data_IF_024257097355
#
_entry.id   IF_024257097355
#
_cell.length_a   1.000
_cell.length_b   1.000
_cell.length_c   1.000
_cell.angle_alpha   90.00
_cell.angle_beta   90.00
_cell.angle_gamma   90.00
#
_symmetry.space_group_name_H-M   'P 1'
#
loop_
_entity.id
_entity.type
_entity.pdbx_description
1 polymer ?
#
# COMPACT_ATOMS: atom_id res chain seq x y z
N UNK A 1 25.09 16.47 1.07
CA UNK A 1 24.09 16.53 -0.38
C UNK A 1 23.79 14.59 -0.13
N UNK A 2 22.32 14.56 0.18
CA UNK A 2 21.79 12.84 -0.03
C UNK A 2 21.77 12.50 -1.23
N UNK A 3 22.52 11.31 -1.72
CA UNK A 3 22.63 10.95 -3.17
C UNK A 3 21.52 10.42 -3.40
N UNK A 4 19.96 11.19 -3.28
CA UNK A 4 18.82 10.69 -4.30
C UNK A 4 18.76 10.02 -5.18
N UNK A 5 18.07 8.97 -5.26
CA UNK A 5 18.42 8.49 -6.79
C UNK A 5 17.02 7.80 -7.29
N UNK A 6 16.95 7.43 -8.31
CA UNK A 6 15.04 7.12 -9.25
C UNK A 6 15.04 5.49 -8.86
N UNK A 7 13.96 5.18 -8.25
CA UNK A 7 13.75 3.37 -7.62
C UNK A 7 13.80 2.63 -9.29
N UNK A 8 14.14 1.35 -9.39
CA UNK A 8 14.04 0.89 -10.34
C UNK A 8 13.95 -0.61 -9.92
N UNK A 9 13.83 -1.73 -10.93
CA UNK A 9 14.11 -2.91 -10.09
C UNK A 9 15.09 -3.38 -9.45
N UNK A 10 15.82 -3.22 -9.91
CA UNK A 10 17.37 -3.40 -9.40
C UNK A 10 17.13 -2.92 -7.85
N UNK A 11 16.76 -2.14 -7.57
CA UNK A 11 16.68 -1.96 -6.08
C UNK A 11 16.23 -2.66 -5.20
N UNK A 12 15.56 -3.61 -5.41
CA UNK A 12 14.18 -4.21 -4.82
C UNK A 12 15.06 -4.93 -3.27
N UNK A 13 16.27 -5.86 -3.41
CA UNK A 13 17.17 -6.04 -2.13
C UNK A 13 17.59 -5.25 -1.58
N UNK A 14 17.69 -3.93 -1.86
CA UNK A 14 18.60 -2.71 -0.87
C UNK A 14 17.21 -2.38 -0.28
N UNK A 15 16.26 -1.84 -1.08
CA UNK A 15 15.18 -1.61 -0.46
C UNK A 15 14.57 -2.34 1.18
N UNK A 16 14.16 -3.41 0.25
CA UNK A 16 13.23 -4.86 1.20
C UNK A 16 14.15 -5.16 2.03
N UNK A 17 15.78 -4.92 1.98
CA UNK A 17 16.25 -5.56 3.58
C UNK A 17 16.00 -4.66 4.38
N UNK A 18 15.84 -3.27 4.46
CA UNK A 18 15.46 -2.37 5.54
C UNK A 18 13.65 -2.88 5.45
N UNK A 19 12.92 -2.17 5.07
CA UNK A 19 11.52 -2.50 4.88
C UNK A 19 11.09 -4.13 5.64
N UNK A 20 11.82 -5.29 5.11
CA UNK A 20 11.50 -6.49 6.28
C UNK A 20 11.34 -6.16 7.71
N UNK A 21 12.91 -5.56 7.82
CA UNK A 21 13.48 -5.84 9.04
C UNK A 21 12.41 -4.62 10.40
N UNK A 22 11.55 -3.64 9.55
CA UNK A 22 11.20 -2.68 10.09
C UNK A 22 9.69 -3.20 11.10
N UNK A 23 9.11 -2.75 11.64
CA UNK A 23 7.65 -2.98 12.51
C UNK A 23 6.73 -2.20 11.89
N UNK A 24 7.08 -1.64 10.47
CA UNK A 24 6.03 -0.70 9.83
C UNK A 24 4.92 -1.36 8.97
N UNK A 25 3.50 -0.96 8.99
CA UNK A 25 2.65 -1.71 8.36
C UNK A 25 2.23 -0.94 7.14
N UNK A 26 2.50 0.46 6.87
CA UNK A 26 1.53 1.13 6.17
C UNK A 26 1.96 0.53 4.29
N UNK A 27 1.02 0.96 3.90
CA UNK A 27 1.58 0.30 2.74
C UNK A 27 2.33 0.87 1.36
N UNK A 28 2.90 2.21 1.62
CA UNK A 28 3.25 3.50 1.74
C UNK A 28 5.07 2.09 1.21
N UNK A 29 5.38 1.63 2.32
CA UNK A 29 7.01 1.09 2.51
C UNK A 29 6.79 0.03 1.12
N UNK A 30 5.90 -0.45 0.59
CA UNK A 30 5.65 -1.72 -0.45
C UNK A 30 6.40 -1.37 -1.45
N UNK A 31 7.42 -2.30 -1.73
CA UNK A 31 8.37 -2.28 -2.88
C UNK A 31 7.21 -2.31 -4.46
N UNK A 32 6.18 -2.75 -4.73
CA UNK A 32 5.37 -2.42 -5.81
C UNK A 32 4.86 -0.73 -5.75
N UNK A 33 4.43 -0.99 -4.67
CA UNK A 33 3.56 0.45 -4.62
C UNK A 33 4.81 1.63 -4.66
N UNK A 34 6.02 1.30 -4.25
CA UNK A 34 7.30 2.01 -5.42
C UNK A 34 7.71 2.65 -6.28
N UNK A 35 7.37 1.39 -7.11
CA UNK A 35 7.78 0.95 -7.90
C UNK A 35 6.61 2.01 -9.04
N UNK A 36 5.56 1.33 -8.48
CA UNK A 36 4.15 1.00 -9.84
C UNK A 36 3.63 2.38 -9.63
N UNK A 37 3.47 3.27 -8.53
CA UNK A 37 3.16 4.82 -8.48
C UNK A 37 4.64 6.24 -8.39
N UNK A 38 5.65 5.20 -9.11
CA UNK A 38 6.55 6.26 -9.11
C UNK A 38 6.17 6.94 -10.66
N UNK A 39 5.71 7.24 -11.76
CA UNK A 39 5.48 7.56 -12.64
C UNK A 39 4.30 9.05 -12.17
N UNK A 40 3.86 8.88 -11.02
CA UNK A 40 2.67 10.01 -10.51
C UNK A 40 3.53 10.65 -9.29
N UNK A 41 4.50 10.16 -8.38
CA UNK A 41 5.28 10.72 -7.43
C UNK A 41 6.49 11.20 -7.20
N UNK A 42 7.46 10.83 -8.75
CA UNK A 42 8.79 10.82 -8.97
C UNK A 42 10.01 10.33 -8.17
N UNK A 43 9.21 9.02 -7.06
CA UNK A 43 9.67 9.00 -6.27
C UNK A 43 11.59 8.22 -6.31
N UNK A 44 12.10 8.55 -5.27
CA UNK A 44 13.55 8.50 -4.96
C UNK A 44 13.96 7.93 -3.72
N UNK A 45 15.14 7.32 -3.79
CA UNK A 45 15.29 6.88 -2.83
C UNK A 45 17.31 6.76 -2.46
N UNK A 46 17.41 7.13 -0.95
CA UNK A 46 18.57 6.78 -0.58
C UNK A 46 19.19 6.02 0.40
N UNK A 47 19.90 5.16 0.42
CA UNK A 47 20.54 4.99 1.92
C UNK A 47 21.46 5.94 2.94
N UNK A 48 21.25 6.44 3.66
CA UNK A 48 22.24 7.70 4.91
C UNK A 48 22.33 6.73 6.63
N UNK A 49 22.92 6.81 6.83
CA UNK A 49 23.43 6.27 8.12
C UNK A 49 22.64 5.49 8.47
N UNK A 50 22.71 4.22 8.05
CA UNK A 50 21.65 3.03 8.18
C UNK A 50 20.58 2.87 7.82
N UNK A 51 19.52 4.24 7.38
CA UNK A 51 18.51 4.61 7.16
C UNK A 51 18.16 4.96 5.34
N UNK A 52 17.14 3.99 5.51
CA UNK A 52 16.88 4.01 3.79
C UNK A 52 15.50 4.85 3.99
N UNK A 53 15.48 6.09 3.15
CA UNK A 53 15.20 7.54 3.07
C UNK A 53 14.37 7.51 1.94
N UNK A 54 13.45 8.24 1.62
CA UNK A 54 12.52 8.31 0.07
C UNK A 54 12.29 10.05 0.11
N UNK A 55 12.63 10.98 -0.86
CA UNK A 55 11.73 11.64 -1.32
C UNK A 55 11.02 11.68 -2.79
N UNK A 56 9.70 12.22 -2.26
CA UNK A 56 8.90 12.25 -3.62
C UNK A 56 8.06 13.41 -3.72
N UNK A 57 7.03 13.54 -4.97
CA UNK A 57 6.44 14.96 -5.05
C UNK A 57 5.09 14.59 -5.07
N UNK A 58 4.25 15.04 -4.08
CA UNK A 58 2.58 15.12 -3.86
C UNK A 58 2.35 16.34 -4.61
N UNK A 59 1.94 16.20 -5.85
CA UNK A 59 1.69 17.25 -6.91
C UNK A 59 2.68 17.98 -6.79
N UNK A 60 2.58 19.21 -5.97
CA UNK A 60 3.42 20.73 -6.42
C UNK A 60 4.23 20.45 -4.85
N UNK A 61 4.33 19.77 -3.84
CA UNK A 61 4.47 19.70 -2.80
C UNK A 61 5.98 18.83 -2.47
N UNK A 62 6.90 19.13 -2.56
CA UNK A 62 8.35 17.40 -2.07
C UNK A 62 7.93 17.05 -0.37
N UNK A 63 7.74 16.06 -0.25
CA UNK A 63 7.85 15.06 0.99
C UNK A 63 8.74 14.09 1.07
N UNK A 64 8.84 13.63 1.98
CA UNK A 64 9.62 13.02 2.23
C UNK A 64 8.75 11.65 2.89
N UNK A 65 8.99 10.11 3.32
CA UNK A 65 8.64 9.42 4.39
C UNK A 65 9.24 9.44 5.51
N UNK A 66 9.14 8.83 6.52
CA UNK A 66 9.99 8.42 8.03
C UNK A 66 10.86 7.72 7.40
N UNK A 67 12.37 7.90 7.62
CA UNK A 67 13.23 7.57 7.60
C UNK A 67 13.18 6.17 8.10
N UNK A 68 13.16 4.63 7.68
CA UNK A 68 13.78 3.30 7.57
C UNK A 68 14.77 2.86 8.15
N UNK A 69 15.03 2.33 9.14
CA UNK A 69 15.83 2.14 10.03
C UNK A 69 16.34 2.26 11.26
N UNK A 70 17.90 2.49 11.50
CA UNK A 70 18.34 2.17 13.22
C UNK A 70 19.87 3.06 13.10
N UNK A 71 19.64 4.11 14.15
CA UNK A 71 21.20 4.76 14.32
C UNK A 71 19.85 6.49 14.80
N UNK A 72 20.80 7.12 14.59
CA UNK A 72 20.89 8.46 15.28
C UNK A 72 19.89 9.12 13.78
N UNK A 73 18.33 8.96 14.34
CA UNK A 73 16.95 9.22 13.33
C UNK A 73 17.46 10.64 13.37
N UNK A 74 17.82 11.89 14.84
CA UNK A 74 17.56 12.94 14.42
C UNK A 74 18.46 13.66 14.05
N UNK A 75 19.93 13.10 13.37
CA UNK A 75 21.20 13.35 12.40
C UNK A 75 20.48 13.24 10.76
N UNK A 76 19.76 12.59 11.15
CA UNK A 76 19.16 12.07 9.59
C UNK A 76 17.42 12.72 9.38
N UNK A 77 17.26 12.84 9.71
CA UNK A 77 15.95 13.96 9.82
C UNK A 77 16.69 15.71 9.48
N UNK A 78 17.79 16.20 10.03
CA UNK A 78 17.98 17.35 9.90
C UNK A 78 18.97 17.57 8.65
N UNK A 79 19.39 16.13 8.21
CA UNK A 79 19.88 16.20 6.68
C UNK A 79 18.75 16.43 5.60
N UNK A 80 17.76 15.58 6.01
CA UNK A 80 16.83 15.75 4.80
C UNK A 80 15.55 17.28 5.12
N UNK A 81 15.87 17.52 5.98
CA UNK A 81 15.59 19.41 6.14
C UNK A 81 15.94 20.04 5.74
N UNK A 82 17.69 19.59 5.66
CA UNK A 82 18.61 20.93 4.70
C UNK A 82 18.32 20.18 3.42
N UNK A 83 18.02 18.82 2.81
CA UNK A 83 17.70 18.81 1.53
C UNK A 83 16.63 19.32 1.19
N UNK A 84 15.59 19.54 1.79
CA UNK A 84 14.52 20.23 1.59
C UNK A 84 14.43 22.02 1.30
N UNK A 85 15.28 22.57 2.36
CA UNK A 85 15.85 23.85 2.23
C UNK A 85 16.36 24.25 0.58
N UNK A 86 17.16 23.16 0.47
CA UNK A 86 18.08 23.27 -0.91
C UNK A 86 17.26 23.27 -1.88
N UNK A 87 16.33 22.74 -2.07
CA UNK A 87 15.15 22.82 -3.26
C UNK A 87 14.17 23.52 -2.77
N UNK A 88 14.48 24.63 -2.07
CA UNK A 88 13.60 26.08 -1.72
C UNK A 88 12.26 25.39 -1.26
N UNK A 89 12.08 24.61 -0.92
CA UNK A 89 10.51 23.85 -0.37
C UNK A 89 10.24 23.26 0.79
N UNK A 90 9.22 23.60 1.52
CA UNK A 90 8.76 23.29 2.79
C UNK A 90 8.67 22.07 3.41
N UNK A 91 10.12 21.85 4.60
CA UNK A 91 9.46 20.48 4.77
C UNK A 91 8.54 19.50 5.21
N UNK A 92 7.93 18.58 4.71
CA UNK A 92 7.13 17.51 5.04
C UNK A 92 7.20 16.62 4.58
N UNK A 93 6.24 15.57 5.69
CA UNK A 93 6.34 14.61 5.80
C UNK A 93 5.25 13.39 5.39
N UNK A 94 4.67 12.85 4.68
CA UNK A 94 3.67 12.05 4.90
C UNK A 94 3.75 10.49 4.89
N UNK A 95 2.30 10.00 5.31
CA UNK A 95 2.47 8.63 5.65
C UNK A 95 3.22 8.60 7.24
N UNK A 96 3.34 9.19 7.79
CA UNK A 96 3.06 9.32 9.50
C UNK A 96 2.20 8.69 9.82
N UNK A 97 2.67 7.63 10.24
CA UNK A 97 1.70 7.02 11.46
C UNK A 97 1.89 7.21 12.83
N UNK A 98 0.91 6.77 13.81
CA UNK A 98 1.03 7.20 15.07
C UNK A 98 2.19 6.68 15.72
N UNK A 99 2.68 5.68 15.64
CA UNK A 99 4.25 5.67 16.75
C UNK A 99 5.32 6.13 16.21
N UNK A 100 5.18 6.39 14.71
CA UNK A 100 6.21 7.43 14.38
C UNK A 100 6.32 9.13 14.68
N UNK A 101 4.87 9.89 14.57
CA UNK A 101 4.44 10.88 15.22
C UNK A 101 4.60 11.16 16.82
N UNK A 102 4.83 9.65 17.40
CA UNK A 102 5.34 9.62 18.94
C UNK A 102 7.23 9.80 18.59
N UNK A 103 7.77 9.18 17.94
CA UNK A 103 9.22 9.36 17.97
C UNK A 103 9.98 10.42 17.16
N UNK A 104 8.86 11.16 16.00
CA UNK A 104 9.36 12.58 15.96
C UNK A 104 8.82 13.47 17.05
N UNK A 105 8.18 13.40 17.93
CA UNK A 105 7.60 13.96 19.08
C UNK A 105 8.54 14.34 20.35
N UNK A 106 8.82 12.90 20.51
CA UNK A 106 10.24 12.83 21.25
C UNK A 106 11.88 13.08 20.99
N UNK A 107 11.81 12.88 19.91
CA UNK A 107 13.21 13.14 18.97
C UNK A 107 13.62 15.19 18.60
N UNK A 108 12.50 15.55 18.31
CA UNK A 108 11.80 17.39 17.73
C UNK A 108 10.84 17.79 18.68
N UNK A 109 10.54 17.84 19.75
CA UNK A 109 9.50 18.22 20.33
C UNK A 109 9.14 19.30 20.16
N UNK A 110 7.78 19.40 19.70
CA UNK A 110 7.28 20.75 19.44
C UNK A 110 7.87 21.43 17.99
N UNK A 111 8.45 20.43 17.12
CA UNK A 111 8.82 21.18 15.81
C UNK A 111 7.72 21.04 14.71
N UNK A 112 6.63 20.12 14.44
CA UNK A 112 6.11 19.61 13.38
C UNK A 112 4.65 20.18 13.79
N UNK A 113 3.93 20.06 12.58
CA UNK A 113 2.37 20.20 12.73
C UNK A 113 1.90 18.85 12.37
N UNK A 114 0.98 18.30 12.68
CA UNK A 114 0.59 17.14 11.88
C UNK A 114 -0.77 17.24 11.82
N UNK A 115 -1.56 16.95 10.45
CA UNK A 115 -2.50 16.87 9.91
C UNK A 115 -3.06 15.19 9.43
N UNK A 116 -3.90 15.20 9.69
CA UNK A 116 -4.76 13.48 10.10
C UNK A 116 -5.70 13.89 8.85
N UNK A 117 -5.51 13.01 7.76
CA UNK A 117 -6.03 12.48 6.43
C UNK A 117 -6.91 10.83 6.66
N UNK A 118 -7.95 10.97 6.79
CA UNK A 118 -8.54 9.84 7.74
C UNK A 118 -8.56 8.70 5.95
N UNK A 119 -8.87 9.71 4.58
CA UNK A 119 -8.90 8.92 3.49
C UNK A 119 -7.72 8.21 2.70
N UNK A 120 -6.78 8.20 3.44
CA UNK A 120 -5.35 7.64 3.63
C UNK A 120 -4.85 6.75 4.62
N UNK A 121 -5.65 6.65 5.68
CA UNK A 121 -5.45 5.64 6.53
C UNK A 121 -5.55 3.84 6.22
N UNK A 122 -4.99 3.20 6.58
CA UNK A 122 -4.50 1.64 6.08
C UNK A 122 -5.73 1.18 6.89
N UNK A 123 -5.82 -0.12 5.94
CA UNK A 123 -6.90 -1.08 6.54
C UNK A 123 -6.09 -2.01 6.99
N UNK A 124 -5.92 -2.64 8.32
CA UNK A 124 -5.19 -3.91 8.75
C UNK A 124 -6.06 -4.97 9.47
N UNK A 125 -5.99 -5.88 8.85
CA UNK A 125 -7.07 -6.93 9.19
C UNK A 125 -6.00 -8.07 9.75
N UNK A 126 -6.32 -8.81 10.75
CA UNK A 126 -5.79 -10.05 10.98
C UNK A 126 -6.14 -10.89 9.54
N UNK A 127 -5.00 -11.91 9.87
CA UNK A 127 -4.82 -13.01 8.35
C UNK A 127 -5.60 -14.05 8.87
N UNK A 128 -6.09 -14.47 10.07
CA UNK A 128 -6.51 -15.50 10.47
C UNK A 128 -8.30 -15.16 10.61
N UNK A 129 -8.37 -13.86 10.53
CA UNK A 129 -9.87 -13.47 10.33
C UNK A 129 -10.49 -13.49 9.18
N UNK A 130 -9.55 -13.24 8.17
CA UNK A 130 -9.94 -13.28 6.77
C UNK A 130 -10.20 -14.97 5.97
N UNK A 131 -9.44 -15.08 6.69
CA UNK A 131 -8.35 -16.56 6.00
C UNK A 131 -10.00 -18.23 6.72
N UNK A 132 -10.28 -17.59 8.13
CA UNK A 132 -11.42 -18.60 8.67
C UNK A 132 -12.54 -17.55 8.59
N UNK A 133 -12.77 -16.56 8.32
CA UNK A 133 -14.26 -15.60 8.34
C UNK A 133 -14.85 -16.23 9.86
N UNK A 134 -14.19 -16.35 11.21
CA UNK A 134 -15.15 -17.01 12.41
C UNK A 134 -15.83 -16.16 13.02
N UNK A 135 -16.87 -16.75 13.41
CA UNK A 135 -17.86 -15.83 14.39
C UNK A 135 -18.72 -14.63 13.78
N UNK A 136 -19.40 -14.39 15.01
CA UNK A 136 -20.88 -14.04 14.48
C UNK A 136 -20.08 -12.46 13.56
N UNK A 137 -19.34 -11.71 13.95
CA UNK A 137 -18.59 -10.72 12.99
C UNK A 137 -18.68 -10.50 11.68
N UNK A 138 -18.44 -11.93 11.25
CA UNK A 138 -18.17 -12.28 9.68
C UNK A 138 -19.07 -13.42 9.30
N UNK A 139 -20.24 -12.96 9.99
CA UNK A 139 -21.37 -14.25 9.25
C UNK A 139 -22.00 -13.34 7.81
N UNK A 140 -22.19 -11.89 7.53
CA UNK A 140 -22.33 -12.07 5.88
C UNK A 140 -21.46 -12.26 5.17
N UNK A 141 -19.69 -12.37 5.42
CA UNK A 141 -18.97 -12.60 4.68
C UNK A 141 -19.34 -14.02 4.23
N UNK A 142 -19.32 -15.06 5.18
CA UNK A 142 -19.59 -16.09 5.22
C UNK A 142 -20.60 -16.67 4.17
N UNK A 143 -21.61 -16.04 4.32
CA UNK A 143 -22.96 -16.19 3.32
C UNK A 143 -22.69 -16.07 2.04
N UNK A 144 -21.48 -15.05 1.71
CA UNK A 144 -21.30 -14.41 0.52
C UNK A 144 -20.37 -15.49 -0.15
N UNK A 145 -19.25 -15.72 0.59
CA UNK A 145 -18.28 -17.09 0.14
C UNK A 145 -19.37 -18.29 -0.13
N UNK A 146 -20.01 -18.49 0.81
CA UNK A 146 -21.27 -19.72 0.35
C UNK A 146 -22.04 -19.78 -0.29
N UNK A 147 -22.54 -18.79 -0.60
CA UNK A 147 -23.74 -18.51 -2.22
C UNK A 147 -22.69 -18.73 -2.91
N UNK A 148 -21.72 -18.46 -3.46
CA UNK A 148 -20.63 -18.02 -4.45
C UNK A 148 -20.37 -19.95 -4.67
N UNK A 149 -19.75 -20.17 -3.84
CA UNK A 149 -19.01 -21.86 -3.94
C UNK A 149 -21.04 -22.73 -4.18
N UNK A 150 -22.07 -22.80 -3.91
CA UNK A 150 -23.20 -23.12 -4.20
C UNK A 150 -23.57 -22.98 -5.65
N UNK A 151 -23.70 -21.62 -5.50
CA UNK A 151 -23.65 -21.38 -7.15
C UNK A 151 -22.66 -21.57 -8.09
N UNK A 152 -21.63 -21.79 -7.96
CA UNK A 152 -20.23 -21.81 -8.86
C UNK A 152 -19.84 -23.37 -7.97
N UNK A 153 -20.20 -24.35 -8.30
CA UNK A 153 -19.63 -25.23 -7.24
C UNK A 153 -17.98 -25.93 -7.81
N UNK A 154 -18.28 -25.98 -9.05
CA UNK A 154 -16.79 -26.08 -10.04
C UNK A 154 -15.86 -25.10 -10.22
N UNK A 155 -15.86 -23.80 -9.22
CA UNK A 155 -15.35 -22.58 -9.60
C UNK A 155 -13.62 -22.95 -9.27
N UNK A 156 -12.66 -22.50 -9.92
CA UNK A 156 -11.17 -22.77 -9.57
C UNK A 156 -10.57 -21.67 -9.28
N UNK A 157 -9.25 -21.37 -8.43
CA UNK A 157 -8.65 -21.09 -7.73
C UNK A 157 -7.15 -21.33 -8.24
N UNK A 158 -6.44 -20.28 -9.09
CA UNK A 158 -4.97 -20.58 -9.72
C UNK A 158 -4.11 -19.72 -9.20
N UNK A 159 -2.94 -19.82 -9.03
CA UNK A 159 -1.92 -18.61 -9.19
C UNK A 159 -1.89 -17.68 -10.55
N UNK A 160 -1.12 -16.54 -9.92
CA UNK A 160 -1.05 -15.82 -11.33
C UNK A 160 0.08 -15.88 -11.79
N UNK A 161 0.56 -17.07 -12.48
CA UNK A 161 1.72 -17.03 -13.23
C UNK A 161 2.27 -16.12 -14.60
N UNK A 162 3.01 -15.53 -15.21
CA UNK A 162 3.42 -15.23 -16.33
C UNK A 162 2.24 -15.45 -17.43
N UNK A 163 2.30 -16.74 -18.31
CA UNK A 163 1.54 -17.11 -18.75
C UNK A 163 -0.24 -16.90 -18.98
N UNK A 164 -0.47 -16.10 -17.59
CA UNK A 164 -1.97 -15.75 -17.01
C UNK A 164 -2.05 -14.46 -16.46
N UNK A 165 -0.77 -13.61 -16.96
CA UNK A 165 -1.01 -12.14 -16.89
C UNK A 165 -2.09 -11.39 -17.63
N UNK A 166 -2.09 -12.00 -18.89
CA UNK A 166 -3.15 -11.23 -19.83
C UNK A 166 -4.89 -11.63 -19.55
N UNK A 167 -5.04 -13.24 -19.17
CA UNK A 167 -6.23 -12.94 -18.29
C UNK A 167 -6.66 -12.02 -17.55
N UNK A 168 -5.47 -11.13 -16.60
CA UNK A 168 -5.71 -10.55 -15.73
C UNK A 168 -5.90 -8.87 -16.30
N UNK A 169 -4.80 -9.09 -17.40
CA UNK A 169 -5.12 -7.22 -17.99
C UNK A 169 -6.37 -7.22 -18.46
N UNK A 170 -7.02 -8.72 -19.64
CA UNK A 170 -8.32 -8.34 -20.28
C UNK A 170 -9.79 -8.26 -19.00
N UNK A 171 -9.51 -8.65 -17.84
CA UNK A 171 -10.41 -8.48 -16.74
C UNK A 171 -10.81 -7.21 -16.71
N UNK A 172 -9.29 -6.76 -16.01
CA UNK A 172 -9.01 -5.32 -15.45
C UNK A 172 -9.89 -4.51 -17.16
N UNK A 173 -9.68 -4.63 -18.33
CA UNK A 173 -10.19 -3.90 -19.30
C UNK A 173 -11.47 -3.80 -19.01
N UNK A 174 -11.96 -4.96 -18.89
CA UNK A 174 -13.72 -5.03 -19.01
C UNK A 174 -14.44 -4.39 -17.62
N UNK A 175 -13.55 -4.38 -16.85
CA UNK A 175 -13.82 -3.91 -15.31
C UNK A 175 -14.10 -2.78 -15.44
N UNK A 176 -12.30 -1.78 -16.15
CA UNK A 176 -12.74 0.11 -16.60
C UNK A 176 -13.21 0.16 -17.17
N UNK A 177 -13.95 -0.72 -18.11
CA UNK A 177 -15.03 -0.05 -19.05
C UNK A 177 -16.36 0.02 -18.31
N UNK A 178 -16.92 -0.81 -17.42
CA UNK A 178 -18.46 -0.60 -16.35
C UNK A 178 -17.73 0.33 -15.85
N UNK A 179 -16.33 1.12 -15.21
CA UNK A 179 -16.29 1.80 -13.94
C UNK A 179 -16.18 2.88 -14.79
N UNK A 180 -15.48 3.26 -15.92
CA UNK A 180 -15.46 4.41 -16.51
C UNK A 180 -14.09 5.26 -16.22
N UNK A 181 -13.11 4.41 -15.88
CA UNK A 181 -11.49 4.74 -15.67
C UNK A 181 -11.25 6.13 -16.20
N UNK A 182 -11.35 6.29 -17.48
CA UNK A 182 -10.41 6.69 -18.61
C UNK A 182 -11.41 7.89 -18.54
N UNK A 183 -12.17 8.19 -17.75
CA UNK A 183 -13.17 9.74 -17.55
C UNK A 183 -12.56 10.24 -16.21
N UNK A 184 -12.28 9.46 -15.14
CA UNK A 184 -11.68 10.20 -13.98
C UNK A 184 -10.10 9.72 -13.14
N UNK A 185 -9.28 10.74 -13.47
CA UNK A 185 -7.70 10.73 -13.38
C UNK A 185 -7.47 10.14 -12.27
N UNK A 186 -7.98 9.94 -10.70
CA UNK A 186 -7.77 8.76 -10.30
C UNK A 186 -7.37 6.76 -10.20
N UNK A 187 -8.50 7.03 -11.20
CA UNK A 187 -8.84 5.32 -12.13
C UNK A 187 -8.01 5.14 -12.88
N UNK A 188 -7.82 6.46 -13.80
CA UNK A 188 -6.27 6.38 -14.15
C UNK A 188 -5.21 6.27 -13.91
N UNK A 189 -4.89 7.12 -13.27
CA UNK A 189 -3.89 6.43 -12.45
C UNK A 189 -3.37 5.34 -11.55
N UNK A 190 -4.37 4.51 -11.15
CA UNK A 190 -4.63 3.11 -10.42
C UNK A 190 -4.34 2.01 -11.52
N UNK A 191 -5.30 2.29 -12.54
CA UNK A 191 -5.02 1.04 -13.96
C UNK A 191 -3.86 1.43 -14.41
N UNK A 192 -2.69 2.34 -14.53
CA UNK A 192 -1.43 2.63 -15.00
C UNK A 192 -0.48 1.79 -14.05
N UNK A 193 -0.65 1.77 -12.82
CA UNK A 193 -0.06 1.38 -12.00
C UNK A 193 -0.13 -0.07 -11.60
N UNK A 194 -1.21 -0.38 -11.85
CA UNK A 194 -2.10 -1.90 -11.96
C UNK A 194 -1.38 -2.82 -13.28
N UNK A 195 -1.55 -1.94 -14.03
CA UNK A 195 -0.73 -2.72 -15.66
C UNK A 195 0.71 -3.11 -15.45
N UNK A 196 1.38 -1.86 -14.53
CA UNK A 196 3.22 -2.04 -14.65
C UNK A 196 3.22 -3.04 -13.41
N UNK A 197 2.53 -3.43 -12.53
CA UNK A 197 3.07 -4.62 -11.77
C UNK A 197 2.28 -5.66 -12.09
N UNK A 198 1.31 -5.65 -12.65
CA UNK A 198 1.39 -7.42 -13.84
C UNK A 198 2.32 -7.26 -14.97
N UNK A 199 3.04 -6.18 -15.84
CA UNK A 199 4.13 -6.79 -16.81
C UNK A 199 5.52 -6.70 -15.87
N UNK A 200 5.25 -6.51 -14.73
CA UNK A 200 6.97 -6.77 -13.75
C UNK A 200 6.53 -7.77 -12.79
N UNK A 201 5.56 -8.60 -12.93
CA UNK A 201 5.49 -9.36 -11.50
C UNK A 201 6.13 -10.03 -10.86
N UNK A 202 6.78 -10.97 -11.53
CA UNK A 202 8.17 -11.83 -11.09
C UNK A 202 8.79 -10.54 -10.03
N UNK A 203 9.47 -9.80 -11.29
CA UNK A 203 10.19 -8.87 -10.77
C UNK A 203 10.28 -8.17 -9.86
N UNK A 204 9.02 -7.93 -9.55
CA UNK A 204 8.91 -7.03 -8.23
C UNK A 204 8.27 -7.59 -7.09
N UNK A 205 8.16 -9.46 -7.01
CA UNK A 205 8.43 -10.36 -5.93
C UNK A 205 6.40 -10.32 -5.39
N UNK A 206 5.68 -10.48 -6.55
CA UNK A 206 4.57 -10.13 -6.19
C UNK A 206 4.20 -11.52 -6.43
N UNK A 207 3.14 -11.97 -5.31
CA UNK A 207 2.01 -13.26 -5.37
C UNK A 207 0.53 -12.38 -5.33
N UNK A 208 0.01 -13.98 -6.27
CA UNK A 208 -1.64 -13.66 -6.91
C UNK A 208 -2.46 -14.73 -6.81
N UNK A 209 -3.40 -14.67 -7.30
CA UNK A 209 -4.42 -15.78 -7.22
C UNK A 209 -5.77 -15.10 -8.50
N UNK A 210 -5.81 -16.17 -9.20
CA UNK A 210 -7.08 -15.41 -10.13
C UNK A 210 -8.36 -16.90 -9.87
N UNK A 211 -9.49 -16.41 -9.99
CA UNK A 211 -10.80 -17.12 -10.00
C UNK A 211 -11.15 -17.22 -11.43
N UNK A 212 -11.12 -18.32 -11.32
CA UNK A 212 -12.40 -18.89 -12.70
C UNK A 212 -13.66 -19.69 -12.41
N UNK A 213 -14.63 -19.03 -13.21
CA UNK A 213 -16.14 -19.86 -13.60
C UNK A 213 -16.18 -19.93 -14.61
N UNK A 214 -17.05 -21.33 -14.89
CA UNK A 214 -16.83 -22.23 -15.97
C UNK A 214 -15.81 -21.54 -16.88
N UNK A 215 -14.63 -21.79 -16.61
CA UNK A 215 -13.35 -21.50 -17.54
C UNK A 215 -13.32 -20.45 -17.90
N UNK A 216 -13.82 -18.93 -17.51
CA UNK A 216 -13.61 -18.04 -17.77
C UNK A 216 -12.89 -17.07 -16.66
N UNK A 217 -11.85 -15.91 -16.27
CA UNK A 217 -11.71 -15.71 -15.16
C UNK A 217 -12.24 -14.67 -14.51
N UNK A 218 -12.80 -14.09 -13.78
CA UNK A 218 -13.95 -13.75 -12.73
C UNK A 218 -13.59 -12.51 -11.68
N UNK A 219 -12.51 -12.91 -11.26
CA UNK A 219 -11.33 -12.31 -10.17
C UNK A 219 -10.37 -12.61 -10.13
N UNK A 220 -9.63 -11.48 -9.55
CA UNK A 220 -8.02 -11.34 -9.27
C UNK A 220 -7.69 -10.74 -8.34
N UNK A 221 -6.14 -11.00 -7.90
CA UNK A 221 -6.05 -10.09 -6.43
C UNK A 221 -4.16 -10.59 -6.49
N UNK A 222 -3.64 -9.13 -6.42
CA UNK A 222 -2.13 -9.67 -5.51
C UNK A 222 -1.80 -8.66 -4.63
N UNK A 223 -0.22 -9.27 -3.92
CA UNK A 223 0.46 -8.17 -3.19
C UNK A 223 1.50 -8.80 -3.13
N UNK A 224 2.46 -8.28 -1.81
CA UNK A 224 3.69 -8.71 -1.97
C UNK A 224 3.74 -8.11 -0.08
N UNK A 225 5.04 -9.00 0.98
CA UNK A 225 5.23 -8.28 1.69
C UNK A 225 5.67 -6.93 2.22
N UNK A 226 5.04 -6.66 3.00
CA UNK A 226 5.34 -4.80 3.55
C UNK A 226 6.74 -4.90 4.22
N UNK A 227 6.89 -6.00 5.46
CA UNK A 227 7.28 -6.36 6.52
C UNK A 227 7.49 -7.95 6.80
N UNK A 228 8.65 -8.06 7.74
CA UNK A 228 8.42 -9.73 8.14
C UNK A 228 6.87 -10.15 8.90
N UNK A 229 5.96 -9.71 9.44
CA UNK A 229 4.60 -10.30 9.85
C UNK A 229 3.65 -9.60 9.02
N UNK A 230 3.96 -8.40 8.32
CA UNK A 230 2.41 -7.94 7.62
C UNK A 230 2.33 -8.06 5.90
N UNK A 231 1.61 -8.55 5.16
CA UNK A 231 1.27 -8.97 4.12
C UNK A 231 0.25 -7.52 3.28
N UNK A 232 0.76 -7.23 2.13
CA UNK A 232 0.41 -5.68 1.18
C UNK A 232 -0.60 -6.53 0.37
N UNK A 233 -1.99 -6.20 0.02
CA UNK A 233 -3.28 -6.96 -0.47
C UNK A 233 -2.88 -4.87 -1.46
N UNK A 234 -2.47 -5.40 -2.72
CA UNK A 234 -2.42 -4.10 -3.66
C UNK A 234 -3.89 -3.80 -4.88
N UNK A 235 -3.89 -5.26 -5.31
CA UNK A 235 -4.96 -4.96 -6.11
C UNK A 235 -6.02 -6.15 -5.99
N UNK A 236 -7.47 -6.35 -5.61
CA UNK A 236 -8.41 -6.69 -5.90
C UNK A 236 -8.83 -6.40 -6.94
N UNK A 237 -9.57 -7.43 -7.94
CA UNK A 237 -10.34 -6.40 -9.01
C UNK A 237 -11.21 -8.62 -9.20
N UNK A 238 -13.18 -7.63 -9.21
CA UNK A 238 -13.81 -8.82 -9.70
C UNK A 238 -14.88 -8.52 -10.54
N UNK A 239 -15.52 -9.53 -11.67
CA UNK A 239 -16.52 -9.15 -12.46
C UNK A 239 -17.58 -9.05 -11.29
N UNK A 240 -18.26 -7.71 -11.64
CA UNK A 240 -19.52 -7.53 -10.23
C UNK A 240 -20.49 -8.03 -10.79
N UNK A 241 -21.01 -8.84 -11.96
CA UNK A 241 -22.06 -9.31 -12.19
C UNK A 241 -22.13 -10.72 -11.70
N UNK A 242 -21.08 -11.29 -11.02
CA UNK A 242 -21.05 -12.57 -10.28
C UNK A 242 -20.77 -12.44 -8.84
N UNK A 243 -21.77 -12.70 -8.43
CA UNK A 243 -22.35 -12.28 -7.08
C UNK A 243 -21.22 -13.46 -6.42
N UNK A 244 -20.24 -12.60 -5.07
CA UNK A 244 -19.72 -13.00 -4.60
C UNK A 244 -18.37 -12.89 -4.94
N UNK A 245 -17.92 -13.18 -6.24
CA UNK A 245 -16.53 -12.72 -6.18
C UNK A 245 -15.56 -12.36 -5.78
N UNK A 246 -15.80 -10.99 -5.66
CA UNK A 246 -14.86 -10.00 -4.36
C UNK A 246 -14.72 -11.02 -3.10
N UNK A 247 -15.89 -11.54 -2.23
CA UNK A 247 -15.71 -12.06 -1.00
C UNK A 247 -14.81 -13.31 -1.34
N UNK A 248 -15.29 -14.52 -2.52
CA UNK A 248 -14.13 -15.08 -2.87
C UNK A 248 -12.72 -15.13 -2.70
N UNK A 249 -12.52 -14.03 -3.80
CA UNK A 249 -10.98 -14.15 -4.23
C UNK A 249 -10.37 -13.56 -2.74
N UNK A 250 -10.85 -12.86 -2.06
CA UNK A 250 -10.47 -12.43 -0.73
C UNK A 250 -10.11 -13.49 0.06
N UNK A 251 -11.17 -14.42 0.34
CA UNK A 251 -11.08 -15.47 1.15
C UNK A 251 -9.83 -16.22 0.71
N UNK A 252 -10.12 -16.58 -0.54
CA UNK A 252 -9.21 -17.90 -1.21
C UNK A 252 -8.25 -17.55 -0.85
N UNK A 253 -7.26 -16.05 -1.47
CA UNK A 253 -5.88 -15.11 -1.20
C UNK A 253 -5.20 -15.68 0.01
N UNK A 254 -6.66 -14.81 1.14
CA UNK A 254 -5.77 -15.01 2.66
C UNK A 254 -6.03 -16.18 3.40
N UNK A 255 -5.99 -17.13 2.84
CA UNK A 255 -5.90 -18.92 2.54
C UNK A 255 -4.53 -19.11 2.41
N UNK A 256 -3.73 -18.85 1.36
CA UNK A 256 -2.31 -18.97 0.65
C UNK A 256 -1.61 -17.31 1.07
N UNK A 257 -1.68 -16.88 1.63
CA UNK A 257 -1.02 -15.73 2.28
C UNK A 257 0.05 -16.90 3.40
N UNK A 258 1.35 -16.89 3.42
CA UNK A 258 2.16 -17.75 4.25
C UNK A 258 1.43 -16.94 6.24
N UNK A 259 1.82 -18.29 6.78
CA UNK A 259 1.15 -17.95 8.47
C UNK A 259 1.72 -16.80 8.65
N UNK A 260 2.83 -16.49 8.58
CA UNK A 260 3.87 -15.75 9.16
C UNK A 260 3.56 -14.44 9.59
N UNK A 261 2.58 -13.86 8.22
CA UNK A 261 1.99 -12.82 8.09
C UNK A 261 0.85 -13.27 9.00
N UNK A 262 0.80 -12.40 10.17
CA UNK A 262 0.02 -11.83 11.41
C UNK A 262 -1.18 -10.91 10.61
N UNK A 263 -0.40 -10.16 9.82
CA UNK A 263 -1.20 -8.71 9.47
C UNK A 263 -1.66 -8.90 8.21
N UNK A 264 -2.85 -8.76 7.34
CA UNK A 264 -2.93 -8.14 5.89
C UNK A 264 -3.22 -6.81 6.10
N UNK A 265 -2.81 -6.24 5.03
CA UNK A 265 -3.22 -4.63 5.11
C UNK A 265 -3.54 -4.34 3.15
N UNK A 266 -4.99 -3.86 3.72
CA UNK A 266 -5.84 -3.61 2.36
C UNK A 266 -6.06 -1.99 1.80
N UNK A 267 -4.77 -1.58 2.38
CA UNK A 267 -4.47 -0.11 1.60
C UNK A 267 -5.50 0.88 2.25
N UNK A 268 -5.93 1.82 1.72
CA UNK A 268 -6.70 2.92 2.00
C UNK A 268 -8.24 2.89 1.17
N UNK A 269 -9.16 3.76 1.54
CA UNK A 269 -10.09 3.73 0.87
C UNK A 269 -10.00 4.69 -0.33
N UNK A 270 -8.92 5.77 0.19
CA UNK A 270 -9.21 6.96 -0.80
C UNK A 270 -10.45 8.21 -0.76
N UNK A 271 -11.17 8.44 0.58
CA UNK A 271 -12.50 8.50 0.74
C UNK A 271 -13.45 8.29 0.09
N UNK A 272 -13.50 6.85 -0.67
CA UNK A 272 -14.54 6.44 -1.74
C UNK A 272 -15.44 5.99 -0.66
N UNK A 273 -16.59 6.39 -0.74
CA UNK A 273 -17.31 5.53 0.28
C UNK A 273 -17.93 4.03 0.59
N UNK A 274 -18.31 3.94 -0.75
CA UNK A 274 -18.44 2.79 -1.33
C UNK A 274 -17.61 1.72 -0.58
N UNK A 275 -16.36 2.21 -0.85
CA UNK A 275 -14.90 1.20 -0.55
C UNK A 275 -14.59 1.03 0.76
N UNK A 276 -15.03 2.22 2.01
CA UNK A 276 -14.76 2.28 2.74
C UNK A 276 -15.82 1.57 3.56
N UNK A 277 -17.06 1.71 2.93
CA UNK A 277 -18.07 0.70 3.73
C UNK A 277 -17.48 -0.69 3.62
N UNK A 278 -17.42 -1.38 2.38
CA UNK A 278 -16.69 -2.60 1.75
C UNK A 278 -15.47 -2.74 2.81
N UNK A 279 -14.80 -2.25 2.92
CA UNK A 279 -13.62 -2.46 3.67
C UNK A 279 -13.45 -2.18 5.30
N UNK A 280 -14.59 -1.49 6.00
CA UNK A 280 -15.14 -1.73 7.64
C UNK A 280 -15.62 -2.88 7.59
N UNK A 281 -16.60 -3.64 6.49
CA UNK A 281 -17.56 -4.59 6.64
C UNK A 281 -16.65 -6.35 7.05
N UNK A 282 -15.37 -5.44 6.79
CA UNK A 282 -14.61 -6.37 6.72
C UNK A 282 -13.59 -6.73 8.36
N UNK A 283 -14.34 -6.27 9.42
CA UNK A 283 -13.63 -5.55 10.62
C UNK A 283 -12.56 -5.56 11.11
N UNK A 284 -11.98 -4.70 10.30
CA UNK A 284 -10.03 -4.60 10.31
C UNK A 284 -9.71 -4.70 11.60
N UNK A 285 -8.69 -5.20 12.42
CA UNK A 285 -8.30 -5.34 13.18
C UNK A 285 -7.65 -3.74 13.78
N UNK A 286 -7.11 -3.23 13.09
CA UNK A 286 -6.50 -1.89 13.30
C UNK A 286 -7.21 -0.79 11.81
N UNK A 287 -7.44 0.49 12.34
CA UNK A 287 -7.21 1.77 11.23
C UNK A 287 -5.89 2.34 11.57
N UNK A 288 -5.26 2.16 10.26
CA UNK A 288 -3.73 2.52 10.57
C UNK A 288 -3.68 4.17 10.32
N UNK A 289 -3.88 5.11 11.51
CA UNK A 289 -4.10 6.17 10.81
C UNK A 289 -2.55 7.14 10.06
N UNK A 290 -2.91 7.84 9.04
CA UNK A 290 -1.44 8.64 8.48
C UNK A 290 -1.62 10.10 8.82
N UNK A 291 -0.44 10.67 9.22
CA UNK A 291 -0.35 11.96 8.95
C UNK A 291 0.33 12.36 8.37
N UNK A 292 0.69 13.64 7.78
CA UNK A 292 1.11 14.78 7.33
C UNK A 292 1.86 15.28 7.88
N UNK A 293 3.09 15.83 8.70
CA UNK A 293 3.76 15.92 9.88
C UNK A 293 4.84 17.44 8.69
N UNK A 294 4.13 18.85 9.08
CA UNK A 294 5.51 19.53 8.60
C UNK A 294 5.66 20.23 9.36
N UNK A 295 7.06 20.32 9.51
CA UNK A 295 7.84 21.35 10.10
C UNK A 295 7.62 22.84 10.75
N UNK A 296 7.27 23.62 11.50
CA UNK A 296 6.92 24.71 12.08
C UNK A 296 7.37 25.90 11.38
N UNK A 297 7.13 26.70 10.85
CA UNK A 297 8.14 27.68 10.46
C UNK A 297 8.14 28.53 11.84
N UNK A 298 9.42 28.63 12.17
CA UNK A 298 10.05 29.43 12.98
C UNK A 298 10.30 30.68 12.21
N UNK A 299 9.60 32.11 13.04
CA UNK A 299 9.99 33.49 12.35
C UNK A 299 11.39 32.88 12.58
N UNK A 300 12.02 33.62 11.23
CA UNK A 300 13.75 33.56 11.60
C UNK A 300 14.24 34.26 12.69
N UNK A 301 14.61 33.84 13.78
CA UNK A 301 15.49 34.23 14.87
C UNK A 301 16.99 34.17 14.01
N UNK A 302 17.44 34.23 13.47
CA UNK A 302 19.13 34.29 13.05
C UNK A 302 19.66 34.59 14.22
N UNK A 303 19.77 32.97 14.74
CA UNK A 303 21.13 32.51 15.78
C UNK A 303 22.23 32.07 14.83
N UNK A 304 23.26 32.79 14.10
CA UNK A 304 24.75 32.62 13.81
C UNK A 304 25.36 31.76 14.61
N UNK A 305 25.56 30.77 14.72
CA UNK A 305 26.33 29.81 15.00
C UNK A 305 27.82 29.27 14.44
#
# INVERSE_FOLDING_TARGET
MIPFKDITLADKDTITSFTMKSDRRNCDLSFSNLCSWRFLYDTQFAVVDNFLVFKFWAGEQLAYMMPVGTGDLKAVLWELIEDARKENQHFCMLGVCSNMRTDLEAILPEQFTFTEDRDYADYIYLRSDLSTLKGKKFQAKRNHTNRFRNTYPDYEYTPITPDRIQECLDLEAEWCKVNNCDQQEGTGNERRALIYALHNFEALGLTGGILHVNGKIVAFTFGMPINHETFGVHVEKADTSIEGAYAMINYEFANRIPEQYIYINREEDLGIEGLRKAKLSYQPATILEKYMACLKEHPMNMVKW
#
